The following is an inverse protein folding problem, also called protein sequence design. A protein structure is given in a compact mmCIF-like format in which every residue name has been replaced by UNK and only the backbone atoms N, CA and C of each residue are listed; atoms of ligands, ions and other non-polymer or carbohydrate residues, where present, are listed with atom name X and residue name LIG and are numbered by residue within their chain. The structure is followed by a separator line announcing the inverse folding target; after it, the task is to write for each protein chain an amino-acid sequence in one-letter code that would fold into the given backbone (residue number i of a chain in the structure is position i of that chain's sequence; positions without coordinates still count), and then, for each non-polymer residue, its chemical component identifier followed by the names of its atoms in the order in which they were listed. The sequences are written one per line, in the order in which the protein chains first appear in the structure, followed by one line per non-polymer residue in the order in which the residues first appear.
data_IF_340198206189
#
_entry.id   IF_340198206189
#
_cell.length_a   1.000
_cell.length_b   1.000
_cell.length_c   1.000
_cell.angle_alpha   90.00
_cell.angle_beta   90.00
_cell.angle_gamma   90.00
#
_symmetry.space_group_name_H-M   'P 1'
#
loop_
_entity.id
_entity.type
_entity.pdbx_description
1 polymer ?
#
# COMPACT_ATOMS: atom_id res chain seq x y z
N UNK A 1 -57.55 -3.84 21.32
CA UNK A 1 -57.00 -2.62 22.01
C UNK A 1 -55.51 -2.58 21.45
N UNK A 2 -55.65 -1.71 20.16
CA UNK A 2 -53.77 -1.07 20.12
C UNK A 2 -53.98 0.55 20.33
N UNK A 3 -53.49 0.98 21.35
CA UNK A 3 -53.80 2.18 21.32
C UNK A 3 -53.08 3.60 20.66
N UNK A 4 -53.72 4.44 20.28
CA UNK A 4 -53.19 5.29 19.55
C UNK A 4 -51.66 6.07 21.12
N UNK A 5 -50.54 6.26 20.42
CA UNK A 5 -49.77 6.72 21.54
C UNK A 5 -49.76 8.36 20.41
N UNK A 6 -50.48 9.20 21.59
CA UNK A 6 -50.03 10.78 21.14
C UNK A 6 -48.44 11.04 21.50
N UNK A 7 -47.75 12.13 20.02
CA UNK A 7 -46.28 12.16 19.86
C UNK A 7 -46.08 13.08 21.12
N UNK A 8 -46.60 13.37 22.19
CA UNK A 8 -45.90 13.76 23.30
C UNK A 8 -45.23 12.96 24.14
N UNK A 9 -45.61 11.31 24.14
CA UNK A 9 -44.52 10.62 24.76
C UNK A 9 -43.24 9.98 24.39
N UNK A 10 -42.84 10.70 23.46
CA UNK A 10 -41.62 10.64 22.73
C UNK A 10 -40.09 11.26 23.26
N UNK A 11 -39.26 10.75 23.60
CA UNK A 11 -38.23 11.53 24.20
C UNK A 11 -37.20 12.60 23.54
N UNK A 12 -37.75 13.70 23.91
CA UNK A 12 -37.52 14.80 22.76
C UNK A 12 -35.74 14.84 22.70
N UNK A 13 -34.76 14.98 21.76
CA UNK A 13 -34.03 15.33 21.31
C UNK A 13 -33.43 16.42 21.66
N UNK A 14 -32.49 17.02 22.36
CA UNK A 14 -31.92 18.09 22.68
C UNK A 14 -31.45 19.38 21.83
N UNK A 15 -31.07 18.39 20.87
CA UNK A 15 -30.82 18.76 19.77
C UNK A 15 -30.50 18.30 18.46
N UNK A 16 -30.80 18.47 17.13
CA UNK A 16 -30.64 17.62 16.13
C UNK A 16 -29.72 18.15 15.00
N UNK A 17 -28.72 17.30 15.16
CA UNK A 17 -27.34 18.36 13.96
C UNK A 17 -27.39 16.99 12.85
N UNK A 18 -27.32 18.25 11.52
CA UNK A 18 -27.73 17.89 10.44
C UNK A 18 -26.23 18.42 9.45
N UNK A 19 -25.55 17.00 9.21
CA UNK A 19 -24.81 17.31 8.42
C UNK A 19 -24.83 17.01 6.44
N UNK A 20 -24.53 18.03 5.55
CA UNK A 20 -24.28 18.33 4.54
C UNK A 20 -23.49 18.54 3.69
N UNK A 21 -23.25 18.48 2.18
CA UNK A 21 -22.28 18.98 1.60
C UNK A 21 -22.57 19.83 0.87
N UNK A 22 -21.62 21.11 0.66
CA UNK A 22 -21.28 22.17 -0.52
C UNK A 22 -22.01 21.88 -1.45
N UNK A 23 -21.71 20.59 -2.08
CA UNK A 23 -22.96 20.24 -3.48
C UNK A 23 -23.97 20.26 -3.18
N UNK A 24 -24.83 20.80 -2.16
CA UNK A 24 -25.80 21.24 -1.98
C UNK A 24 -26.64 22.45 -2.46
N UNK A 25 -25.94 23.73 -2.85
CA UNK A 25 -25.94 25.22 -3.37
C UNK A 25 -24.91 24.84 -4.81
N UNK A 26 -24.52 23.80 -5.14
CA UNK A 26 -23.96 23.77 -6.37
C UNK A 26 -24.51 23.64 -7.32
N UNK A 27 -24.53 24.82 -8.81
CA UNK A 27 -25.26 24.65 -10.60
C UNK A 27 -24.81 23.73 -10.80
N UNK A 28 -23.65 22.85 -10.46
CA UNK A 28 -22.70 21.72 -11.49
C UNK A 28 -22.14 22.30 -13.05
N UNK A 29 -22.20 23.53 -12.85
CA UNK A 29 -22.03 24.33 -14.21
C UNK A 29 -20.76 25.81 -13.45
N UNK A 30 -21.00 26.30 -12.53
CA UNK A 30 -19.61 27.36 -11.78
C UNK A 30 -19.24 26.96 -10.84
N UNK A 31 -18.08 27.08 -10.91
CA UNK A 31 -16.88 26.95 -9.38
C UNK A 31 -17.52 28.01 -8.19
N UNK A 32 -17.77 27.17 -7.56
CA UNK A 32 -18.66 27.56 -5.97
C UNK A 32 -17.32 28.11 -5.73
N UNK A 33 -17.53 29.35 -5.39
CA UNK A 33 -15.93 30.40 -4.57
C UNK A 33 -16.76 31.34 -3.70
N UNK A 34 -16.35 30.87 -2.84
CA UNK A 34 -16.70 31.86 -1.51
C UNK A 34 -17.98 32.03 -0.63
N UNK A 35 -18.53 30.63 -0.76
CA UNK A 35 -20.10 30.28 -0.51
C UNK A 35 -20.27 30.15 0.58
N UNK A 36 -21.28 31.16 1.47
CA UNK A 36 -21.70 30.74 2.81
C UNK A 36 -23.30 30.57 2.96
N UNK A 37 -23.95 30.43 3.86
CA UNK A 37 -25.28 30.25 4.42
C UNK A 37 -26.29 31.49 3.24
N UNK A 38 -25.50 32.29 3.00
CA UNK A 38 -26.80 32.65 1.93
C UNK A 38 -26.81 32.33 0.61
N UNK A 39 -26.24 31.61 -0.21
CA UNK A 39 -26.29 30.71 -0.95
C UNK A 39 -27.52 30.10 -1.35
N UNK A 40 -28.61 30.34 -2.43
CA UNK A 40 -29.88 29.80 -2.85
C UNK A 40 -29.47 28.21 -2.89
N UNK A 41 -30.19 27.39 -2.35
CA UNK A 41 -30.20 25.99 -3.12
C UNK A 41 -30.94 25.92 -4.40
N UNK A 42 -30.57 25.45 -5.85
CA UNK A 42 -30.75 24.93 -6.67
C UNK A 42 -31.81 23.99 -6.56
N UNK A 43 -33.28 23.86 -7.17
CA UNK A 43 -33.78 22.99 -6.84
C UNK A 43 -33.96 22.13 -8.16
N UNK A 44 -34.81 20.69 -8.19
CA UNK A 44 -34.37 19.73 -9.28
C UNK A 44 -33.97 20.10 -10.27
N UNK A 45 -35.14 20.80 -11.48
CA UNK A 45 -35.44 20.91 -12.87
C UNK A 45 -34.16 21.48 -13.45
N UNK A 46 -33.38 22.38 -12.81
CA UNK A 46 -31.97 22.73 -13.36
C UNK A 46 -30.53 21.76 -13.14
N UNK A 47 -30.57 20.34 -12.49
CA UNK A 47 -29.43 20.04 -11.88
C UNK A 47 -29.21 18.82 -13.54
N UNK A 48 -27.95 18.37 -13.55
CA UNK A 48 -27.87 16.72 -14.40
C UNK A 48 -27.30 16.23 -13.44
N UNK A 49 -27.08 16.24 -12.17
CA UNK A 49 -26.49 14.97 -11.17
C UNK A 49 -28.40 14.65 -10.00
N UNK A 50 -28.64 13.03 -10.56
CA UNK A 50 -29.50 12.48 -9.32
C UNK A 50 -28.97 12.66 -8.29
N UNK A 51 -27.83 12.05 -7.87
CA UNK A 51 -26.81 12.17 -6.56
C UNK A 51 -27.29 13.13 -5.43
N UNK A 52 -27.07 14.82 -6.19
CA UNK A 52 -26.84 15.79 -5.30
C UNK A 52 -28.59 16.11 -5.19
N UNK A 53 -29.31 16.00 -6.03
CA UNK A 53 -30.46 15.81 -6.17
C UNK A 53 -31.43 15.56 -4.69
N UNK A 54 -30.81 13.86 -4.37
CA UNK A 54 -31.23 13.05 -3.24
C UNK A 54 -30.31 13.97 -2.28
N UNK A 55 -29.50 14.83 -2.26
CA UNK A 55 -28.95 14.97 -0.70
C UNK A 55 -29.31 16.30 -0.69
N UNK A 56 -29.93 16.62 -1.67
CA UNK A 56 -30.61 17.92 -1.20
C UNK A 56 -31.94 18.15 -0.34
N UNK A 57 -32.24 16.52 -1.01
CA UNK A 57 -34.11 16.26 -0.38
C UNK A 57 -34.11 15.21 1.06
N UNK A 58 -32.98 14.42 0.83
CA UNK A 58 -32.67 13.55 2.03
C UNK A 58 -31.06 13.78 2.15
N UNK A 59 -31.20 14.48 3.37
CA UNK A 59 -30.94 13.92 4.47
C UNK A 59 -29.29 13.08 4.70
N UNK A 60 -28.01 13.09 3.91
CA UNK A 60 -27.11 12.26 3.93
C UNK A 60 -26.35 12.35 4.47
N UNK A 61 -25.83 11.82 5.92
CA UNK A 61 -24.60 11.71 6.37
C UNK A 61 -23.49 11.05 5.46
N UNK A 62 -22.58 11.26 5.48
CA UNK A 62 -21.17 10.68 4.09
C UNK A 62 -19.70 11.70 4.28
N UNK A 63 -19.22 11.31 5.32
CA UNK A 63 -17.83 11.49 5.94
C UNK A 63 -16.76 10.58 5.16
N UNK A 64 -16.80 10.19 3.96
CA UNK A 64 -16.51 8.83 3.29
C UNK A 64 -15.97 9.33 1.44
N UNK A 65 -15.50 10.70 1.09
CA UNK A 65 -14.92 11.29 0.10
C UNK A 65 -13.13 10.76 0.01
N UNK A 66 -13.13 11.06 1.87
CA UNK A 66 -11.85 11.11 1.53
C UNK A 66 -10.78 9.56 1.60
N UNK A 67 -11.68 8.38 2.19
CA UNK A 67 -11.18 7.08 2.48
C UNK A 67 -11.61 6.89 0.72
N UNK A 68 -13.08 7.08 -0.41
CA UNK A 68 -12.93 6.28 -0.99
C UNK A 68 -12.12 7.18 -2.57
N UNK A 69 -11.42 8.39 -2.28
CA UNK A 69 -10.35 8.86 -2.73
C UNK A 69 -9.09 8.29 -2.75
N UNK A 70 -8.68 8.03 -1.33
CA UNK A 70 -7.60 7.42 -0.89
C UNK A 70 -7.52 6.01 -1.36
N UNK A 71 -8.71 5.41 -0.85
CA UNK A 71 -8.71 3.49 -2.15
C UNK A 71 -8.16 3.43 -3.17
N UNK A 72 -9.25 4.77 -4.46
CA UNK A 72 -9.00 4.68 -5.46
C UNK A 72 -7.70 5.47 -6.04
N UNK A 73 -6.84 5.88 -5.24
CA UNK A 73 -5.42 6.42 -5.00
C UNK A 73 -4.55 5.54 -5.17
N UNK A 74 -4.64 4.55 -3.91
CA UNK A 74 -4.28 3.08 -3.50
C UNK A 74 -4.96 2.17 -4.64
N UNK A 75 -5.44 2.19 -5.15
CA UNK A 75 -5.85 1.23 -5.99
C UNK A 75 -4.96 1.32 -7.41
N UNK A 76 -4.82 2.72 -7.92
CA UNK A 76 -4.35 3.21 -8.92
C UNK A 76 -2.55 2.88 -9.04
N UNK A 77 -1.93 3.37 -7.46
CA UNK A 77 -0.83 2.99 -6.86
C UNK A 77 0.02 1.91 -7.44
N UNK A 78 -0.88 0.97 -6.36
CA UNK A 78 -1.09 -0.18 -6.87
C UNK A 78 -0.67 -1.33 -8.37
N UNK A 79 -1.91 -0.68 -9.17
CA UNK A 79 -2.06 -1.35 -10.29
C UNK A 79 -1.05 -0.86 -11.39
N UNK A 80 -0.45 0.89 -11.17
CA UNK A 80 0.28 1.56 -12.30
C UNK A 80 -0.18 2.30 -13.11
N UNK A 81 -1.55 2.12 -13.90
CA UNK A 81 -1.97 2.70 -14.48
C UNK A 81 -2.01 4.28 -14.12
N UNK A 82 -0.77 5.29 -14.47
CA UNK A 82 -0.79 6.58 -14.39
C UNK A 82 -0.93 7.58 -14.96
N UNK A 83 -1.48 7.50 -16.71
CA UNK A 83 -1.60 8.45 -17.75
C UNK A 83 -3.03 9.12 -17.48
N UNK A 84 -4.06 8.41 -17.13
CA UNK A 84 -6.01 8.56 -17.39
C UNK A 84 -5.96 9.62 -15.96
N UNK A 85 -6.43 10.91 -16.52
CA UNK A 85 -7.08 11.65 -15.86
C UNK A 85 -8.55 12.04 -16.08
N UNK A 86 -9.79 12.11 -14.98
CA UNK A 86 -10.67 12.51 -15.02
C UNK A 86 -10.92 14.42 -15.67
N UNK A 87 -11.22 14.52 -16.81
CA UNK A 87 -11.54 16.14 -16.80
C UNK A 87 -10.09 16.78 -16.97
N UNK A 88 -10.29 18.51 -17.11
CA UNK A 88 -9.25 19.11 -17.58
C UNK A 88 -8.51 19.47 -16.46
N UNK A 89 -8.99 18.68 -14.95
CA UNK A 89 -8.18 18.55 -13.83
C UNK A 89 -8.19 20.31 -12.92
N UNK A 90 -8.49 20.98 -13.73
CA UNK A 90 -9.06 22.57 -12.83
C UNK A 90 -9.84 22.88 -11.98
N UNK A 91 -10.64 21.71 -11.32
CA UNK A 91 -11.28 21.57 -10.64
C UNK A 91 -10.72 22.43 -9.33
N UNK A 92 -11.44 23.34 -8.41
CA UNK A 92 -11.18 23.40 -7.47
C UNK A 92 -11.89 22.86 -5.88
N UNK A 93 -11.18 22.37 -5.09
CA UNK A 93 -12.22 21.45 -4.10
C UNK A 93 -11.05 22.03 -2.71
N UNK A 94 -11.92 22.71 -1.39
CA UNK A 94 -11.85 22.53 -0.09
C UNK A 94 -11.80 21.34 0.40
N UNK A 95 -10.49 21.01 0.82
CA UNK A 95 -10.43 19.42 1.99
C UNK A 95 -10.06 19.85 3.24
N UNK A 96 -11.53 20.03 4.08
CA UNK A 96 -11.63 20.37 5.44
C UNK A 96 -11.11 18.80 6.18
N UNK A 97 -10.49 18.99 7.21
CA UNK A 97 -9.65 18.13 8.16
C UNK A 97 -11.15 17.78 9.15
N UNK A 98 -10.92 16.54 8.93
CA UNK A 98 -12.07 15.67 9.54
C UNK A 98 -12.26 15.86 10.73
N UNK A 99 -11.26 16.30 11.78
CA UNK A 99 -10.98 16.96 13.15
C UNK A 99 -12.02 18.07 13.32
N UNK A 100 -11.48 18.72 12.12
CA UNK A 100 -12.84 20.50 12.08
C UNK A 100 -14.11 19.88 11.86
N UNK A 101 -14.66 18.55 11.44
CA UNK A 101 -15.96 17.90 11.57
C UNK A 101 -16.03 17.97 13.08
N UNK A 102 -15.37 17.77 13.78
CA UNK A 102 -15.24 16.67 15.40
C UNK A 102 -15.39 17.95 16.16
N UNK A 103 -15.64 19.41 15.86
CA UNK A 103 -15.89 20.47 16.48
C UNK A 103 -17.80 20.86 16.43
N UNK A 104 -18.45 19.84 15.38
CA UNK A 104 -19.67 20.21 15.25
C UNK A 104 -20.80 20.36 16.19
N UNK A 105 -20.54 19.15 17.63
CA UNK A 105 -21.59 19.06 18.65
C UNK A 105 -21.09 20.36 19.93
N UNK A 106 -20.04 20.88 19.58
CA UNK A 106 -19.45 22.15 20.50
C UNK A 106 -20.47 23.06 19.93
N UNK A 107 -20.16 23.76 18.75
CA UNK A 107 -20.40 24.79 17.74
C UNK A 107 -21.84 24.42 18.02
N UNK A 108 -22.50 23.92 17.38
CA UNK A 108 -24.46 23.44 17.87
C UNK A 108 -24.89 23.61 19.33
N UNK A 109 -23.94 23.34 20.16
CA UNK A 109 -23.93 23.64 21.92
C UNK A 109 -23.61 25.42 22.52
N UNK A 110 -22.55 25.58 20.94
CA UNK A 110 -22.67 27.37 21.79
C UNK A 110 -23.83 28.42 21.22
N UNK A 111 -24.22 27.94 19.74
CA UNK A 111 -25.19 28.65 19.27
C UNK A 111 -26.70 28.60 20.33
N UNK A 112 -26.99 27.67 20.70
CA UNK A 112 -27.90 27.44 21.43
C UNK A 112 -28.22 29.00 23.01
N UNK A 113 -27.01 29.42 22.94
CA UNK A 113 -26.68 30.24 24.21
C UNK A 113 -27.25 31.82 23.88
N UNK A 114 -26.95 31.81 22.35
CA UNK A 114 -27.25 33.44 21.90
C UNK A 114 -28.49 33.39 21.64
N UNK A 115 -29.29 35.12 22.30
CA UNK A 115 -30.74 34.95 22.70
C UNK A 115 -30.49 35.72 21.30
N UNK A 116 -31.26 35.41 19.96
CA UNK A 116 -31.83 36.04 18.83
C UNK A 116 -32.72 35.52 17.93
N UNK A 117 -33.93 35.94 18.14
CA UNK A 117 -35.40 36.20 17.68
C UNK A 117 -36.03 34.50 17.71
N UNK A 118 -37.02 34.64 18.32
CA UNK A 118 -38.18 33.89 18.31
C UNK A 118 -38.78 33.92 16.90
N UNK A 119 -39.13 33.38 15.70
CA UNK A 119 -40.23 33.67 14.68
C UNK A 119 -40.92 32.39 14.94
N UNK A 120 -42.13 32.81 15.11
CA UNK A 120 -43.25 31.71 15.38
C UNK A 120 -43.83 31.68 13.32
N UNK A 121 -43.40 30.46 13.15
CA UNK A 121 -44.19 29.89 11.65
C UNK A 121 -45.45 29.77 12.21
N UNK A 122 -46.37 29.76 10.94
CA UNK A 122 -47.68 29.65 10.90
C UNK A 122 -48.29 28.23 11.27
N UNK A 123 -47.83 27.37 11.44
CA UNK A 123 -48.02 25.95 11.24
C UNK A 123 -47.69 25.21 13.05
N UNK A 124 -47.24 26.36 13.55
CA UNK A 124 -47.60 25.69 15.06
C UNK A 124 -46.08 25.00 15.72
N UNK A 125 -45.69 25.13 15.08
CA UNK A 125 -43.87 24.19 15.68
C UNK A 125 -43.37 25.92 15.70
N UNK A 126 -42.40 25.48 16.84
CA UNK A 126 -41.57 26.35 17.22
C UNK A 126 -40.52 26.36 16.57
N UNK A 127 -39.80 27.12 15.94
CA UNK A 127 -38.23 27.16 15.48
C UNK A 127 -37.64 28.05 16.26
N UNK A 128 -37.10 27.57 16.93
CA UNK A 128 -35.69 28.01 17.68
C UNK A 128 -34.15 27.15 17.86
N UNK A 129 -33.67 28.70 16.77
CA UNK A 129 -32.59 28.13 16.31
C UNK A 129 -31.90 27.23 15.26
N UNK A 130 -32.58 27.10 14.51
CA UNK A 130 -31.79 26.00 13.22
C UNK A 130 -30.88 27.45 12.38
N UNK A 131 -29.87 26.96 12.87
CA UNK A 131 -28.36 27.91 11.98
C UNK A 131 -27.59 27.07 11.04
N UNK A 132 -27.65 27.32 10.16
CA UNK A 132 -26.70 26.33 9.03
C UNK A 132 -25.45 27.20 9.33
N UNK A 133 -24.30 26.36 9.01
CA UNK A 133 -22.63 26.32 9.39
C UNK A 133 -21.62 26.22 8.07
N UNK A 134 -21.18 27.07 7.70
CA UNK A 134 -20.11 25.92 6.45
C UNK A 134 -19.11 25.77 7.06
N UNK A 135 -18.19 24.65 7.01
CA UNK A 135 -17.12 24.48 7.26
C UNK A 135 -16.11 24.15 6.38
N UNK A 136 -15.32 25.38 6.64
CA UNK A 136 -14.44 25.43 5.11
C UNK A 136 -13.15 25.54 5.78
N UNK A 137 -12.07 24.99 5.01
CA UNK A 137 -10.37 25.62 5.81
C UNK A 137 -9.79 26.53 4.96
N UNK A 138 -10.43 27.44 4.87
CA UNK A 138 -10.61 28.69 3.78
C UNK A 138 -9.42 28.36 2.82
N UNK A 139 -8.96 27.24 2.09
CA UNK A 139 -7.50 26.75 1.14
C UNK A 139 -8.45 25.99 0.00
N UNK A 140 -8.91 26.24 -0.65
CA UNK A 140 -9.06 26.22 -1.86
C UNK A 140 -7.56 25.60 -2.28
N UNK A 141 -7.96 24.44 -3.37
CA UNK A 141 -6.53 23.77 -3.89
C UNK A 141 -7.14 23.23 -5.06
N UNK A 142 -6.26 22.85 -6.01
CA UNK A 142 -6.94 22.07 -6.89
C UNK A 142 -6.54 20.62 -7.27
N UNK A 143 -7.22 20.00 -7.64
CA UNK A 143 -7.53 18.36 -7.23
C UNK A 143 -5.92 17.99 -7.75
N UNK A 144 -5.03 18.48 -8.62
CA UNK A 144 -3.77 18.18 -9.69
C UNK A 144 -3.09 18.28 -8.35
N UNK A 145 -3.11 19.54 -7.74
CA UNK A 145 -1.63 19.76 -6.79
C UNK A 145 -2.11 19.05 -5.23
N UNK A 146 -3.06 18.98 -5.21
CA UNK A 146 -3.48 17.93 -3.86
C UNK A 146 -2.83 16.43 -4.33
N UNK A 147 -3.24 16.02 -5.62
CA UNK A 147 -2.59 14.59 -5.77
C UNK A 147 -0.79 14.46 -6.17
N UNK A 148 -0.32 15.71 -6.40
CA UNK A 148 0.89 15.41 -6.52
C UNK A 148 1.85 15.32 -5.48
N UNK A 149 0.66 16.21 -4.21
CA UNK A 149 1.77 16.16 -3.17
C UNK A 149 1.66 14.37 -2.29
N UNK A 150 0.39 14.16 -2.63
CA UNK A 150 0.22 12.69 -1.98
C UNK A 150 1.06 11.74 -2.63
N UNK A 151 1.66 11.87 -3.80
CA UNK A 151 2.17 11.19 -4.71
C UNK A 151 3.57 11.37 -4.15
N UNK A 152 4.38 12.80 -4.09
CA UNK A 152 5.19 12.93 -3.42
C UNK A 152 6.07 12.03 -1.91
N UNK A 153 4.65 12.40 -1.36
CA UNK A 153 4.62 11.66 0.02
C UNK A 153 4.83 9.95 -0.04
N UNK A 154 3.89 9.88 -1.35
CA UNK A 154 4.10 8.21 -1.58
C UNK A 154 5.38 7.41 -2.44
N UNK A 155 6.23 8.41 -2.88
CA UNK A 155 7.13 8.00 -3.43
C UNK A 155 8.57 8.11 -2.42
N UNK A 156 8.53 9.16 -1.78
CA UNK A 156 9.20 9.20 -0.69
C UNK A 156 8.74 7.76 0.67
N UNK A 157 7.80 7.22 0.43
CA UNK A 157 7.50 6.32 1.23
C UNK A 157 7.86 4.95 0.58
N UNK A 158 7.72 4.88 -0.74
CA UNK A 158 8.62 3.60 -1.70
C UNK A 158 10.06 3.63 -1.43
N UNK A 159 11.10 4.57 -1.34
CA UNK A 159 12.12 4.45 -0.19
C UNK A 159 12.47 3.98 0.81
N UNK A 160 11.48 4.33 1.74
CA UNK A 160 11.18 3.41 3.22
C UNK A 160 11.45 2.55 3.10
N UNK A 161 10.66 1.89 2.23
CA UNK A 161 9.93 0.49 2.08
C UNK A 161 11.39 -0.47 1.39
N UNK A 162 11.76 0.19 0.53
CA UNK A 162 12.95 -0.64 -0.16
C UNK A 162 14.00 -0.79 0.90
N UNK A 163 14.22 0.20 1.74
CA UNK A 163 15.23 0.51 3.09
C UNK A 163 15.15 -0.41 3.74
N UNK A 164 13.60 -0.62 4.24
CA UNK A 164 13.19 -1.77 5.77
C UNK A 164 12.96 -2.81 5.29
N UNK A 165 13.10 -3.04 4.17
CA UNK A 165 13.50 -4.47 3.16
C UNK A 165 14.90 -5.09 3.41
N UNK A 166 15.42 -4.46 2.91
CA UNK A 166 17.06 -4.84 3.22
C UNK A 166 17.36 -4.28 4.71
N UNK A 167 16.68 -3.50 5.65
CA UNK A 167 16.91 -3.59 7.30
C UNK A 167 16.60 -4.76 7.34
N UNK A 168 15.66 -5.81 7.11
CA UNK A 168 14.96 -6.74 7.56
C UNK A 168 15.59 -8.28 6.99
N UNK A 169 15.92 -7.72 5.86
CA UNK A 169 17.21 -9.03 5.71
C UNK A 169 18.74 -8.92 6.28
N UNK A 170 18.76 -8.02 6.69
CA UNK A 170 20.63 -7.92 7.24
C UNK A 170 20.22 -7.71 9.32
N UNK A 171 19.02 -7.96 9.71
CA UNK A 171 18.02 -7.40 10.94
C UNK A 171 19.47 -8.57 11.93
N UNK A 172 19.75 -8.38 13.18
CA UNK A 172 21.09 -9.18 13.76
C UNK A 172 19.95 -8.81 15.34
N UNK A 173 19.16 -10.03 15.13
CA UNK A 173 19.03 -10.29 16.51
C UNK A 173 19.18 -10.57 17.88
N UNK A 174 19.63 -10.27 18.67
CA UNK A 174 20.22 -11.10 19.81
C UNK A 174 20.01 -12.60 20.16
N UNK A 175 21.34 -12.84 20.45
CA UNK A 175 20.50 -14.74 20.19
C UNK A 175 19.86 -15.39 19.56
N UNK A 176 19.70 -14.79 18.28
CA UNK A 176 19.47 -15.47 17.02
C UNK A 176 20.43 -15.73 16.23
N UNK A 177 21.14 -17.04 15.86
CA UNK A 177 22.17 -17.12 15.33
C UNK A 177 22.72 -16.72 14.30
N UNK A 178 21.20 -16.87 12.77
CA UNK A 178 22.03 -16.26 11.76
C UNK A 178 20.65 -14.93 11.48
N UNK A 179 21.10 -13.82 10.58
CA UNK A 179 20.44 -13.01 9.88
C UNK A 179 19.45 -13.47 9.02
N UNK A 180 18.39 -13.10 8.13
CA UNK A 180 17.74 -13.74 6.81
C UNK A 180 18.72 -14.30 5.73
N UNK A 181 19.57 -12.61 5.63
CA UNK A 181 20.47 -12.67 4.34
C UNK A 181 21.51 -14.16 4.83
N UNK A 182 21.76 -14.71 5.60
CA UNK A 182 22.47 -15.50 6.18
C UNK A 182 22.41 -16.74 6.02
N UNK A 183 20.99 -16.67 6.49
CA UNK A 183 19.89 -18.09 6.62
C UNK A 183 19.50 -18.86 5.02
N UNK A 184 19.17 -17.49 4.07
CA UNK A 184 19.14 -17.48 2.23
C UNK A 184 20.45 -18.18 1.81
N UNK A 185 21.58 -17.74 2.15
CA UNK A 185 22.90 -17.59 1.86
C UNK A 185 23.48 -19.19 2.15
N UNK A 186 23.53 -19.83 3.20
CA UNK A 186 23.34 -21.40 3.85
C UNK A 186 22.39 -21.91 3.26
N UNK A 187 20.98 -22.11 2.54
CA UNK A 187 20.03 -22.69 1.89
C UNK A 187 21.03 -22.64 0.38
N UNK A 188 21.47 -21.76 -0.52
CA UNK A 188 22.36 -21.47 -1.85
C UNK A 188 23.33 -22.39 -1.68
N UNK A 189 24.07 -22.66 -0.55
CA UNK A 189 25.49 -23.19 -0.43
C UNK A 189 25.03 -24.34 -0.19
N UNK A 190 23.99 -25.17 0.99
CA UNK A 190 23.44 -26.75 0.62
C UNK A 190 22.70 -27.12 -0.64
N UNK A 191 21.92 -26.10 -1.03
CA UNK A 191 21.15 -26.93 -2.54
C UNK A 191 22.37 -26.95 -3.74
N UNK A 192 23.19 -25.98 -3.60
CA UNK A 192 24.33 -25.87 -4.52
C UNK A 192 25.61 -25.99 -4.11
N UNK A 193 26.42 -27.39 -4.24
CA UNK A 193 27.58 -27.53 -3.41
C UNK A 193 28.95 -26.85 -4.55
N UNK A 194 28.26 -26.43 -5.73
CA UNK A 194 29.24 -25.20 -6.86
C UNK A 194 28.15 -24.38 -7.20
N UNK A 195 28.14 -23.56 -6.29
CA UNK A 195 27.05 -22.21 -5.97
C UNK A 195 28.29 -21.38 -7.00
N UNK A 196 30.02 -21.18 -6.73
CA UNK A 196 30.50 -20.12 -7.49
C UNK A 196 30.46 -20.85 -9.11
N UNK A 197 29.80 -21.64 -9.85
CA UNK A 197 29.93 -21.92 -11.24
C UNK A 197 28.53 -20.97 -11.91
N UNK A 198 27.65 -20.21 -10.87
CA UNK A 198 27.11 -19.76 -11.20
C UNK A 198 27.12 -18.33 -10.81
N UNK A 199 26.20 -17.40 -11.77
CA UNK A 199 26.03 -16.30 -12.18
C UNK A 199 24.58 -15.92 -11.19
N UNK A 200 24.64 -15.36 -10.22
CA UNK A 200 23.32 -15.39 -9.50
C UNK A 200 22.77 -13.81 -10.60
N UNK A 201 21.66 -13.67 -11.25
CA UNK A 201 20.88 -12.10 -11.21
C UNK A 201 19.30 -12.24 -10.53
N UNK A 202 19.30 -10.73 -9.54
CA UNK A 202 18.02 -10.54 -9.36
C UNK A 202 17.32 -9.64 -9.96
N UNK A 203 16.40 -9.83 -11.09
CA UNK A 203 16.15 -9.07 -11.92
C UNK A 203 14.47 -8.11 -11.59
N UNK A 204 14.35 -8.26 -9.75
CA UNK A 204 13.89 -7.52 -9.52
C UNK A 204 14.67 -7.03 -7.76
N UNK A 205 16.00 -6.26 -8.28
CA UNK A 205 16.47 -5.97 -7.23
C UNK A 205 16.13 -4.91 -6.43
N UNK A 206 15.49 -3.70 -7.12
CA UNK A 206 15.44 -2.56 -6.40
C UNK A 206 16.55 -2.01 -5.74
N UNK A 207 16.62 -1.89 -3.56
CA UNK A 207 17.58 -1.39 -3.60
C UNK A 207 19.18 -2.26 -2.91
N UNK A 208 18.87 -3.20 -3.76
CA UNK A 208 19.83 -4.42 -3.43
C UNK A 208 19.54 -5.40 -2.64
N UNK A 209 18.35 -5.46 -1.97
CA UNK A 209 18.10 -6.35 -0.72
C UNK A 209 18.79 -7.68 0.00
N UNK A 210 18.80 -9.02 -0.33
CA UNK A 210 19.99 -9.46 0.24
C UNK A 210 21.30 -9.92 -0.02
N UNK A 211 21.45 -9.07 -1.43
CA UNK A 211 22.62 -9.68 -2.35
C UNK A 211 23.91 -8.84 -1.71
N UNK A 212 24.44 -8.32 -1.30
CA UNK A 212 25.13 -7.57 -1.01
C UNK A 212 25.85 -9.09 0.43
N UNK A 213 25.05 -9.24 1.95
CA UNK A 213 25.76 -10.03 2.50
C UNK A 213 25.51 -11.41 1.91
N UNK A 214 24.25 -11.91 0.83
CA UNK A 214 24.53 -13.10 0.27
C UNK A 214 25.82 -13.55 -0.56
N UNK A 215 26.24 -12.23 -1.12
CA UNK A 215 27.22 -12.46 -2.13
C UNK A 215 29.28 -12.38 -1.05
N UNK A 216 28.96 -12.14 -0.03
CA UNK A 216 29.71 -11.88 1.41
C UNK A 216 30.28 -13.26 1.94
N UNK A 217 28.81 -14.03 1.23
CA UNK A 217 29.07 -15.77 2.11
C UNK A 217 28.93 -16.53 1.22
N UNK A 218 29.37 -16.37 -0.42
CA UNK A 218 29.21 -17.01 -1.19
C UNK A 218 31.15 -17.00 -1.73
N UNK A 219 31.02 -15.48 -2.12
CA UNK A 219 31.87 -15.12 -2.81
C UNK A 219 31.07 -15.50 -4.57
N UNK A 220 30.22 -15.49 -4.92
CA UNK A 220 30.02 -15.51 -6.26
C UNK A 220 29.28 -14.53 -7.01
N UNK A 221 29.42 -14.25 -8.57
CA UNK A 221 29.06 -13.10 -9.04
C UNK A 221 27.57 -12.82 -9.06
N UNK A 222 26.88 -11.64 -8.93
CA UNK A 222 25.91 -10.89 -8.95
C UNK A 222 25.63 -10.09 -9.70
N UNK A 223 24.37 -10.07 -10.74
CA UNK A 223 24.03 -8.84 -11.18
C UNK A 223 22.39 -8.30 -10.76
N UNK A 224 22.59 -7.66 -10.53
CA UNK A 224 21.62 -6.06 -9.87
C UNK A 224 20.55 -5.99 -11.23
N UNK A 225 19.42 -5.84 -11.41
CA UNK A 225 18.43 -5.75 -12.15
C UNK A 225 17.51 -5.15 -11.73
N UNK A 226 16.18 -4.40 -12.61
CA UNK A 226 15.14 -3.76 -11.91
C UNK A 226 14.32 -3.36 -13.35
N UNK A 227 12.88 -3.63 -13.28
CA UNK A 227 12.05 -2.75 -14.18
C UNK A 227 12.44 -0.95 -13.64
N UNK A 228 12.30 -0.54 -12.48
CA UNK A 228 12.91 0.43 -11.65
C UNK A 228 14.21 0.84 -11.28
N UNK A 229 15.46 1.02 -11.93
CA UNK A 229 16.52 0.87 -11.60
C UNK A 229 16.93 1.76 -10.32
N UNK A 230 17.73 1.32 -9.14
CA UNK A 230 18.00 2.04 -7.98
C UNK A 230 19.79 2.66 -8.28
N UNK A 231 20.13 3.37 -9.11
CA UNK A 231 21.29 3.31 -10.42
C UNK A 231 22.26 3.93 -8.90
N UNK A 232 21.65 4.52 -7.86
CA UNK A 232 22.16 5.37 -7.16
C UNK A 232 22.68 4.34 -6.00
N UNK A 233 22.28 3.65 -5.41
CA UNK A 233 22.62 2.14 -4.04
C UNK A 233 23.17 1.07 -4.66
N UNK A 234 23.09 1.44 -6.03
CA UNK A 234 23.60 -0.17 -6.95
C UNK A 234 25.14 0.38 -6.97
N UNK A 235 25.53 1.66 -7.07
CA UNK A 235 26.85 2.43 -7.08
C UNK A 235 27.67 2.13 -6.20
N UNK A 236 26.80 2.69 -4.70
CA UNK A 236 27.33 2.19 -3.92
C UNK A 236 27.87 0.68 -3.50
N UNK A 237 26.58 -0.17 -3.63
CA UNK A 237 26.97 -1.64 -3.08
C UNK A 237 28.40 -2.08 -4.32
N UNK A 238 28.55 -1.57 -5.26
CA UNK A 238 29.73 -2.11 -6.27
C UNK A 238 30.58 -1.45 -6.25
N UNK A 239 30.25 -0.21 -4.82
CA UNK A 239 31.85 0.24 -4.81
C UNK A 239 32.91 -0.85 -3.47
N UNK A 240 32.04 -1.47 -2.64
CA UNK A 240 32.09 -2.31 -1.31
C UNK A 240 31.97 -3.89 -2.14
N UNK A 241 31.55 -3.87 -3.11
CA UNK A 241 31.72 -5.78 -3.51
C UNK A 241 32.42 -5.53 -4.72
N UNK A 242 32.68 -6.27 -5.30
CA UNK A 242 33.78 -6.99 -6.58
C UNK A 242 33.12 -7.51 -7.42
N UNK A 243 32.35 -8.56 -6.87
CA UNK A 243 31.71 -9.63 -7.76
C UNK A 243 30.08 -8.94 -7.95
N UNK A 244 29.86 -7.75 -6.72
CA UNK A 244 28.35 -7.54 -7.60
C UNK A 244 28.43 -6.26 -8.61
N UNK A 245 27.64 -6.55 -9.66
CA UNK A 245 28.03 -5.89 -10.98
C UNK A 245 26.25 -5.81 -11.50
N UNK A 246 25.57 -4.61 -12.00
CA UNK A 246 24.32 -4.53 -12.20
C UNK A 246 24.30 -3.31 -13.80
N UNK A 247 22.89 -3.81 -14.35
CA UNK A 247 22.07 -3.21 -15.46
C UNK A 247 21.60 -1.56 -15.20
N UNK A 248 22.20 -0.48 -15.78
CA UNK A 248 21.39 0.59 -15.29
C UNK A 248 20.19 0.98 -15.70
N UNK A 249 19.83 -0.09 -17.11
CA UNK A 249 18.40 0.20 -18.38
C UNK A 249 17.25 -0.67 -17.36
N UNK A 250 16.61 0.10 -17.70
CA UNK A 250 15.11 -0.90 -17.12
C UNK A 250 15.07 -2.68 -17.77
N UNK A 251 14.86 -3.56 -16.67
CA UNK A 251 14.70 -4.95 -17.38
C UNK A 251 13.13 -5.07 -16.68
N UNK A 252 12.76 -6.05 -17.92
CA UNK A 252 11.67 -6.51 -17.62
C UNK A 252 11.91 -8.38 -17.57
N UNK A 253 11.94 -8.49 -15.86
CA UNK A 253 11.93 -9.64 -15.90
C UNK A 253 11.34 -10.99 -16.62
N UNK A 254 9.87 -10.78 -17.24
CA UNK A 254 9.29 -11.55 -18.03
C UNK A 254 9.83 -11.89 -19.21
N UNK A 255 10.43 -11.56 -20.06
CA UNK A 255 11.30 -11.25 -21.31
C UNK A 255 12.73 -11.32 -21.13
N UNK A 256 13.31 -11.29 -19.98
CA UNK A 256 15.18 -11.47 -19.80
C UNK A 256 15.62 -12.18 -20.52
N UNK A 257 16.49 -11.93 -20.91
CA UNK A 257 17.27 -13.04 -21.49
C UNK A 257 18.64 -13.88 -21.17
N UNK A 258 19.13 -14.22 -21.10
CA UNK A 258 20.23 -14.49 -20.60
C UNK A 258 21.49 -13.49 -20.76
N UNK A 259 21.78 -13.00 -19.31
CA UNK A 259 23.19 -12.09 -18.87
C UNK A 259 24.47 -12.83 -19.30
N UNK A 260 24.79 -14.21 -18.78
CA UNK A 260 25.86 -14.26 -18.55
C UNK A 260 26.67 -15.15 -20.33
N UNK A 261 27.73 -14.36 -20.78
CA UNK A 261 28.53 -15.18 -21.97
C UNK A 261 28.56 -16.48 -21.51
N UNK A 262 29.44 -16.90 -20.29
CA UNK A 262 30.11 -18.46 -20.15
C UNK A 262 29.29 -18.76 -18.72
N UNK A 263 29.22 -20.01 -18.41
CA UNK A 263 29.03 -20.28 -17.06
C UNK A 263 27.19 -20.73 -17.07
N UNK A 264 26.75 -21.20 -15.90
CA UNK A 264 25.51 -21.23 -15.56
C UNK A 264 24.57 -20.02 -15.08
N UNK A 265 23.50 -19.69 -15.09
CA UNK A 265 22.90 -18.70 -14.40
C UNK A 265 21.86 -19.11 -13.75
N UNK A 266 21.50 -18.09 -12.56
CA UNK A 266 20.79 -18.59 -11.37
C UNK A 266 19.41 -17.45 -10.91
N UNK A 267 17.93 -17.39 -11.45
CA UNK A 267 17.38 -16.46 -11.43
C UNK A 267 17.12 -15.83 -9.76
N UNK A 268 17.63 -15.20 -8.92
CA UNK A 268 17.58 -14.64 -7.60
C UNK A 268 16.19 -13.96 -7.39
N UNK A 269 14.89 -14.37 -6.99
CA UNK A 269 13.47 -13.43 -6.47
C UNK A 269 13.73 -12.90 -4.79
N UNK A 270 14.24 -12.13 -4.28
CA UNK A 270 13.81 -11.70 -2.98
C UNK A 270 12.97 -11.13 -2.37
N UNK A 271 11.78 -11.65 -1.86
CA UNK A 271 10.50 -10.97 -1.13
C UNK A 271 9.29 -10.35 -3.00
N UNK A 272 10.07 -10.61 -4.23
CA UNK A 272 10.22 -9.88 -5.32
C UNK A 272 8.91 -10.60 -5.71
N UNK A 273 8.41 -11.89 -5.76
CA UNK A 273 7.60 -12.78 -6.88
C UNK A 273 6.19 -12.46 -6.51
N UNK A 274 6.12 -12.13 -5.16
CA UNK A 274 4.22 -11.81 -5.21
C UNK A 274 3.82 -10.53 -5.31
N UNK A 275 4.64 -9.90 -6.21
CA UNK A 275 4.20 -8.36 -6.88
C UNK A 275 3.65 -8.69 -7.81
N UNK A 276 4.31 -9.95 -8.69
CA UNK A 276 3.61 -10.37 -10.22
C UNK A 276 2.19 -11.37 -9.73
N UNK A 277 1.39 -10.86 -10.75
CA UNK A 277 -0.15 -11.82 -10.99
C UNK A 277 0.46 -12.97 -11.57
N UNK A 278 -0.90 -13.89 -12.04
CA UNK A 278 -0.14 -15.22 -12.21
C UNK A 278 -0.27 -15.16 -13.72
N UNK A 279 -0.40 -14.14 -14.50
CA UNK A 279 -0.29 -14.16 -15.94
C UNK A 279 1.29 -13.59 -16.19
N UNK A 280 1.94 -12.61 -15.09
CA UNK A 280 3.00 -12.27 -15.13
C UNK A 280 4.01 -13.24 -14.90
N UNK A 281 3.61 -14.14 -13.62
CA UNK A 281 4.40 -14.77 -12.83
C UNK A 281 4.98 -16.13 -14.08
N UNK A 282 3.59 -16.61 -14.54
CA UNK A 282 3.85 -17.79 -16.15
C UNK A 282 4.48 -17.11 -16.62
N UNK A 283 5.22 -15.89 -17.46
CA UNK A 283 5.44 -15.34 -18.34
C UNK A 283 7.17 -15.29 -17.24
N UNK A 284 7.46 -14.59 -16.13
CA UNK A 284 8.48 -14.98 -15.54
C UNK A 284 9.18 -16.13 -15.93
N UNK A 285 8.23 -16.88 -14.81
CA UNK A 285 9.16 -18.34 -14.71
C UNK A 285 9.02 -19.05 -15.95
N UNK A 286 8.02 -18.96 -17.49
CA UNK A 286 8.94 -19.53 -18.44
C UNK A 286 10.05 -18.60 -19.59
N UNK A 287 10.11 -17.09 -19.24
CA UNK A 287 11.57 -16.48 -18.92
C UNK A 287 12.47 -17.33 -18.79
N UNK A 288 12.75 -17.62 -17.35
CA UNK A 288 13.39 -18.23 -16.42
C UNK A 288 13.88 -19.39 -17.25
N UNK A 289 13.03 -20.16 -17.18
CA UNK A 289 12.98 -21.54 -17.65
C UNK A 289 13.43 -21.96 -19.19
N UNK A 290 13.34 -20.78 -20.19
CA UNK A 290 13.85 -21.17 -21.41
C UNK A 290 15.39 -20.24 -21.60
N UNK A 291 16.17 -19.55 -20.55
CA UNK A 291 16.85 -18.61 -20.80
C UNK A 291 18.16 -18.58 -19.48
N UNK A 292 17.80 -19.33 -18.41
CA UNK A 292 18.60 -19.62 -17.74
C UNK A 292 18.48 -21.09 -16.89
N UNK A 293 19.33 -21.38 -16.10
CA UNK A 293 19.62 -22.99 -16.07
C UNK A 293 18.71 -23.38 -14.37
N UNK A 294 18.63 -22.38 -13.51
CA UNK A 294 18.37 -22.35 -12.11
C UNK A 294 17.16 -21.04 -11.79
N UNK A 295 15.97 -21.42 -10.69
CA UNK A 295 16.04 -20.15 -9.95
C UNK A 295 15.63 -20.51 -8.68
N UNK A 296 15.56 -19.52 -8.21
CA UNK A 296 15.28 -19.27 -6.41
C UNK A 296 14.37 -18.30 -5.90
N UNK A 297 13.39 -18.67 -5.27
CA UNK A 297 12.59 -17.74 -5.09
C UNK A 297 12.72 -17.86 -3.44
N UNK A 298 12.51 -16.89 -2.75
CA UNK A 298 12.78 -16.28 -1.30
C UNK A 298 11.55 -15.66 -1.07
N UNK A 299 11.28 -15.85 -0.23
CA UNK A 299 9.69 -15.22 0.80
C UNK A 299 9.54 -15.20 2.04
N UNK A 300 9.79 -14.06 2.99
CA UNK A 300 9.27 -14.23 4.83
C UNK A 300 8.01 -14.76 4.60
N UNK A 301 6.82 -14.40 3.69
CA UNK A 301 5.60 -14.55 3.80
C UNK A 301 5.56 -15.97 3.15
N UNK A 302 4.04 -16.85 3.77
CA UNK A 302 3.30 -17.67 2.98
C UNK A 302 1.81 -17.60 3.63
N UNK A 303 1.10 -18.26 3.21
CA UNK A 303 -0.27 -18.52 3.47
C UNK A 303 -0.55 -19.45 4.61
N UNK A 304 -0.07 -19.24 5.54
CA UNK A 304 0.13 -20.00 7.04
C UNK A 304 -0.25 -19.36 8.15
N UNK A 305 -0.52 -20.21 8.85
CA UNK A 305 -0.85 -19.62 10.43
C UNK A 305 0.24 -18.98 11.32
N UNK A 306 1.73 -19.50 11.33
CA UNK A 306 2.75 -19.19 11.52
C UNK A 306 3.55 -18.05 11.04
N UNK A 307 3.37 -17.90 9.36
CA UNK A 307 3.57 -16.32 9.03
C UNK A 307 2.81 -15.22 9.03
N UNK A 308 1.32 -15.39 9.46
CA UNK A 308 0.05 -14.56 10.09
C UNK A 308 0.87 -14.07 11.58
N UNK A 309 1.44 -14.70 12.07
CA UNK A 309 1.96 -14.50 13.51
C UNK A 309 2.72 -13.30 13.32
N UNK A 310 3.93 -14.11 12.56
CA UNK A 310 5.07 -13.33 12.10
C UNK A 310 4.47 -11.70 11.47
N UNK A 311 3.82 -11.98 10.34
CA UNK A 311 3.40 -10.52 9.87
C UNK A 311 2.60 -9.36 11.41
N UNK A 312 1.40 -10.13 12.22
CA UNK A 312 0.91 -9.66 13.03
C UNK A 312 2.22 -8.79 14.31
N UNK A 313 3.45 -9.88 14.85
CA UNK A 313 4.73 -9.51 15.05
C UNK A 313 5.46 -8.19 14.45
N UNK A 314 5.25 -8.18 12.98
CA UNK A 314 6.03 -7.21 12.52
C UNK A 314 5.89 -5.63 12.09
N UNK A 315 4.14 -5.96 11.61
CA UNK A 315 3.47 -4.91 11.26
C UNK A 315 2.15 -4.19 11.99
N UNK A 316 2.49 -4.97 13.19
CA UNK A 316 1.20 -4.40 14.34
C UNK A 316 2.14 -4.35 15.68
N UNK A 317 3.26 -4.64 15.54
CA UNK A 317 3.89 -4.38 16.68
C UNK A 317 4.82 -2.87 17.13
N UNK A 318 5.81 -3.18 18.03
CA UNK A 318 6.68 -1.83 18.86
C UNK A 318 7.39 -1.84 17.32
N UNK A 319 8.02 -2.02 16.63
CA UNK A 319 9.27 -1.82 15.62
C UNK A 319 8.73 -0.72 14.80
N UNK A 320 7.95 -0.91 14.21
CA UNK A 320 7.56 0.35 13.40
C UNK A 320 7.20 1.42 14.36
N UNK A 321 6.25 1.49 15.57
CA UNK A 321 6.56 2.28 16.58
C UNK A 321 8.13 2.80 16.79
N UNK A 322 8.51 1.75 17.34
CA UNK A 322 9.79 2.70 17.93
C UNK A 322 10.67 2.98 16.39
N UNK A 323 10.40 2.89 15.16
CA UNK A 323 10.79 3.70 14.09
C UNK A 323 10.52 4.76 14.06
N UNK A 324 9.32 5.15 14.20
CA UNK A 324 8.32 6.27 14.09
C UNK A 324 9.11 7.26 15.53
N UNK A 325 8.95 7.06 16.89
CA UNK A 325 9.31 7.44 17.74
C UNK A 325 10.70 8.17 17.22
N UNK A 326 11.38 7.34 16.97
CA UNK A 326 13.50 7.81 16.63
C UNK A 326 13.29 8.69 15.64
N UNK A 327 12.94 8.18 14.50
CA UNK A 327 12.81 8.93 13.24
C UNK A 327 11.81 10.56 12.83
N UNK A 328 10.93 10.50 13.53
CA UNK A 328 9.92 11.45 13.57
C UNK A 328 9.37 12.09 14.99
N UNK A 329 9.76 11.54 16.28
CA UNK A 329 9.70 12.35 17.47
C UNK A 329 9.04 13.98 17.55
N UNK A 330 9.79 14.42 16.07
CA UNK A 330 8.78 15.95 16.33
C UNK A 330 8.01 16.79 15.88
N UNK A 331 7.77 15.72 15.26
CA UNK A 331 6.25 15.11 14.35
C UNK A 331 5.29 15.46 14.59
N UNK A 332 4.44 15.92 15.89
CA UNK A 332 3.19 15.53 16.02
C UNK A 332 1.90 14.95 15.26
N UNK A 333 2.35 15.37 14.01
CA UNK A 333 0.92 14.67 12.89
C UNK A 333 1.93 13.27 13.27
N UNK A 334 2.82 12.23 12.53
CA UNK A 334 2.98 11.05 12.56
C UNK A 334 3.08 10.58 13.90
N UNK A 335 2.98 11.25 14.94
CA UNK A 335 2.73 10.54 16.30
C UNK A 335 1.53 10.60 16.33
N UNK A 336 0.64 11.62 16.23
CA UNK A 336 -1.31 11.47 16.04
C UNK A 336 -1.44 10.07 15.51
N UNK A 337 -1.06 10.46 14.04
CA UNK A 337 -1.89 9.16 13.30
C UNK A 337 -1.13 7.88 13.62
N UNK A 338 0.11 7.92 14.42
CA UNK A 338 0.39 5.95 14.56
C UNK A 338 -0.21 5.86 15.94
N UNK A 339 -0.10 6.75 16.62
CA UNK A 339 -0.84 6.68 18.33
C UNK A 339 -2.00 6.25 18.11
N UNK A 340 -2.89 7.39 18.32
CA UNK A 340 -3.97 8.25 18.53
C UNK A 340 -5.08 7.82 17.59
N UNK A 341 -4.69 7.61 16.46
CA UNK A 341 -5.42 6.99 15.05
C UNK A 341 -5.31 5.76 14.37
N UNK A 342 -4.21 5.05 15.03
CA UNK A 342 -4.03 3.97 14.44
C UNK A 342 -3.91 3.43 12.74
N UNK A 343 -4.07 4.84 12.03
CA UNK A 343 -3.98 4.67 10.36
C UNK A 343 -2.71 3.97 9.66
N UNK A 344 -1.69 4.13 10.59
CA UNK A 344 -0.46 3.69 9.90
C UNK A 344 -0.20 2.80 10.14
N UNK A 345 -0.32 2.01 11.80
CA UNK A 345 -0.53 0.20 11.78
C UNK A 345 -1.29 -0.41 10.96
N UNK A 346 -2.25 0.25 10.88
CA UNK A 346 -3.76 -0.13 10.02
C UNK A 346 -3.20 -1.00 8.39
N UNK A 347 -2.44 0.21 7.85
CA UNK A 347 -1.87 0.35 6.66
C UNK A 347 -1.26 -0.56 6.19
N UNK A 348 -0.35 -0.69 7.11
CA UNK A 348 0.96 -1.61 7.09
C UNK A 348 0.51 -2.85 7.36
N UNK A 349 -0.48 -3.16 8.59
CA UNK A 349 -1.44 -4.22 8.79
C UNK A 349 -2.13 -4.96 7.18
N UNK A 350 -2.62 -4.53 6.83
CA UNK A 350 -3.55 -4.34 5.79
C UNK A 350 -2.14 -4.41 4.52
N UNK A 351 -1.62 -4.31 4.34
CA UNK A 351 0.01 -4.27 2.97
C UNK A 351 0.83 -5.17 3.28
N UNK A 352 0.30 -6.08 4.86
CA UNK A 352 1.92 -7.21 4.74
C UNK A 352 0.80 -8.60 5.00
N UNK A 353 -0.62 -8.19 5.13
CA UNK A 353 -1.83 -9.15 5.09
C UNK A 353 -1.68 -9.32 3.36
N UNK A 354 -2.09 -8.43 2.97
CA UNK A 354 -2.44 -8.69 1.53
C UNK A 354 -1.01 -9.34 0.57
N UNK A 355 0.06 -8.54 0.95
CA UNK A 355 1.25 -9.80 0.68
C UNK A 355 1.38 -11.22 0.70
N UNK A 356 0.98 -11.26 2.00
CA UNK A 356 1.46 -13.11 2.78
C UNK A 356 0.01 -13.57 1.33
N UNK A 357 -1.32 -12.73 1.47
CA UNK A 357 -2.22 -13.55 0.60
C UNK A 357 -1.62 -13.68 -0.83
N UNK A 358 -0.64 -12.88 -1.44
CA UNK A 358 -0.36 -13.00 -2.73
C UNK A 358 1.26 -13.67 -3.07
N UNK A 359 1.38 -14.21 -1.45
CA UNK A 359 2.69 -14.97 -1.47
C UNK A 359 2.06 -16.71 -2.50
N UNK A 360 3.21 -17.41 -3.28
CA UNK A 360 2.53 -18.39 -3.55
C UNK A 360 3.18 -19.22 -2.50
N UNK A 361 2.31 -20.85 -2.72
CA UNK A 361 3.27 -22.20 -2.46
C UNK A 361 3.96 -22.97 -3.38
N UNK A 362 4.56 -23.87 -3.08
CA UNK A 362 5.40 -24.88 -3.67
C UNK A 362 4.85 -25.25 -4.79
N UNK A 363 2.99 -25.96 -4.63
CA UNK A 363 2.50 -26.65 -5.75
C UNK A 363 2.37 -25.21 -6.49
N UNK A 364 1.60 -24.03 -6.02
CA UNK A 364 0.90 -23.21 -6.79
C UNK A 364 2.08 -22.64 -8.00
N UNK A 365 3.40 -22.49 -7.46
CA UNK A 365 4.85 -22.11 -8.44
C UNK A 365 5.13 -23.48 -9.35
N UNK A 366 4.83 -24.46 -9.00
CA UNK A 366 4.92 -25.66 -10.10
C UNK A 366 3.65 -25.90 -10.78
N UNK A 367 2.69 -25.04 -10.89
CA UNK A 367 1.70 -25.28 -11.45
C UNK A 367 1.56 -24.15 -12.49
N UNK A 368 2.25 -22.74 -11.99
CA UNK A 368 2.78 -21.94 -13.14
C UNK A 368 3.89 -22.34 -14.09
N UNK A 369 4.35 -23.40 -14.08
CA UNK A 369 5.72 -23.73 -15.00
C UNK A 369 5.55 -24.66 -15.55
N UNK A 370 3.89 -26.10 -15.51
CA UNK A 370 3.09 -26.83 -16.29
C UNK A 370 2.53 -26.13 -17.58
N UNK A 371 3.46 -25.99 -18.35
CA UNK A 371 2.93 -25.58 -20.33
C UNK A 371 2.60 -26.58 -20.37
N UNK A 372 1.46 -27.15 -21.71
CA UNK A 372 0.82 -28.07 -22.53
C UNK A 372 2.44 -28.82 -23.29
N UNK A 373 3.51 -28.10 -23.66
CA UNK A 373 4.33 -28.21 -24.06
C UNK A 373 5.42 -28.20 -23.36
N UNK A 374 5.91 -29.50 -22.58
CA UNK A 374 7.52 -30.76 -22.48
C UNK A 374 8.07 -29.68 -21.70
N UNK A 375 8.62 -28.41 -21.14
CA UNK A 375 9.24 -28.36 -20.58
C UNK A 375 9.51 -28.78 -19.47
N UNK A 376 8.26 -28.95 -18.58
CA UNK A 376 8.55 -29.11 -17.21
C UNK A 376 9.28 -30.41 -16.78
N UNK A 377 9.34 -32.18 -17.46
CA UNK A 377 9.57 -32.61 -17.60
C UNK A 377 11.70 -32.77 -17.20
N UNK A 378 11.80 -31.70 -17.42
CA UNK A 378 13.44 -31.42 -17.65
C UNK A 378 13.90 -30.70 -16.12
N UNK A 379 13.41 -30.59 -15.50
CA UNK A 379 12.92 -29.61 -14.07
C UNK A 379 12.99 -30.37 -13.19
N UNK A 380 14.11 -30.19 -12.08
CA UNK A 380 13.67 -30.66 -10.29
C UNK A 380 13.57 -29.59 -9.65
N UNK A 381 12.08 -29.96 -8.51
CA UNK A 381 11.96 -28.81 -7.87
C UNK A 381 12.24 -28.79 -6.68
N UNK A 382 12.78 -28.29 -5.43
CA UNK A 382 13.12 -28.38 -4.24
C UNK A 382 12.26 -27.07 -3.67
N UNK A 383 11.86 -27.26 -2.51
CA UNK A 383 11.37 -26.28 -1.51
C UNK A 383 11.92 -26.41 0.16
N UNK A 384 11.94 -25.58 0.82
CA UNK A 384 11.90 -25.88 2.46
C UNK A 384 11.50 -24.10 2.88
N UNK A 385 11.19 -24.60 4.28
CA UNK A 385 10.99 -23.19 5.18
C UNK A 385 11.95 -23.17 6.51
N UNK A 386 12.99 -23.25 6.39
CA UNK A 386 13.66 -23.43 7.66
C UNK A 386 13.22 -21.63 8.80
N UNK A 387 13.34 -22.56 10.00
CA UNK A 387 13.31 -21.22 10.75
C UNK A 387 14.32 -20.20 10.84
N UNK A 388 13.86 -18.58 10.99
CA UNK A 388 14.84 -17.97 10.99
C UNK A 388 14.93 -17.69 13.08
N UNK A 389 13.43 -17.05 13.53
CA UNK A 389 13.44 -17.00 15.26
C UNK A 389 11.86 -16.89 15.26
N UNK A 390 11.36 -18.00 16.09
CA UNK A 390 10.05 -17.51 16.30
C UNK A 390 8.78 -18.02 15.52
N UNK A 391 8.27 -17.56 14.92
CA UNK A 391 6.73 -17.36 14.03
C UNK A 391 7.72 -16.90 12.58
N UNK A 392 8.95 -16.91 12.65
CA UNK A 392 10.00 -15.99 11.56
C UNK A 392 10.15 -16.92 10.96
N UNK A 393 10.18 -17.29 9.69
CA UNK A 393 10.18 -18.46 8.83
C UNK A 393 11.15 -17.77 7.14
N UNK A 394 11.76 -18.47 6.64
CA UNK A 394 12.66 -17.99 5.72
C UNK A 394 12.11 -19.20 4.15
N UNK A 395 10.55 -18.86 3.30
CA UNK A 395 9.97 -19.71 2.92
C UNK A 395 11.13 -19.58 1.39
N UNK A 396 11.60 -21.17 1.15
CA UNK A 396 11.68 -21.01 -0.42
C UNK A 396 11.60 -22.35 -1.37
N UNK A 397 11.90 -21.44 -2.34
CA UNK A 397 11.18 -22.91 -4.01
C UNK A 397 12.66 -22.25 -4.87
N UNK A 398 13.10 -23.60 -5.87
CA UNK A 398 14.10 -24.06 -6.65
C UNK A 398 13.71 -24.58 -7.66
N UNK A 399 13.76 -24.38 -8.80
CA UNK A 399 13.78 -25.03 -9.91
C UNK A 399 15.00 -24.99 -10.24
N UNK A 400 15.85 -26.37 -11.09
CA UNK A 400 16.80 -26.36 -11.83
C UNK A 400 16.56 -27.45 -12.74
N UNK A 401 17.69 -27.60 -13.73
CA UNK A 401 17.78 -28.62 -15.00
C UNK A 401 19.14 -29.37 -14.28
N UNK A 402 18.85 -30.33 -13.63
CA UNK A 402 19.75 -31.45 -13.63
C UNK A 402 21.28 -31.70 -14.22
N UNK A 403 22.02 -31.27 -14.04
CA UNK A 403 23.53 -31.67 -15.02
C UNK A 403 23.46 -33.54 -15.65
N UNK A 404 23.13 -33.38 -16.71
CA UNK A 404 23.51 -34.38 -17.74
C UNK A 404 24.96 -35.12 -17.08
N UNK A 405 24.96 -36.52 -16.24
CA UNK A 405 26.42 -36.67 -16.13
C UNK A 405 27.29 -37.19 -16.63
#
# INVERSE_FOLDING_TARGET
MFGHESPSSWPRAPFLVYTGSASVISDANADLKGADVAFPMTPGDQRPDFYIHNKALAGSIFGVVGLAVFLCIMNTYFRGPTRVHIGLNQSLFDFAESASAMHMPYLASSADQTPSRPAIAADGWRHSGCEAFFITNDQSRYFRDFMRRLWRYYVNTTYLDQTYSTALWDLRIPFVRNTAAEVAASIIKESLPKASSYTFVDPCARAGGPIPAIETALNTKFFLADRRPCVIEWKAIKKQHECISFIPEPVDATSLERITSEGRECRIFNISFRHFDDDAAKLVLSSVMQSADLFIIFEFLQRDFTTFLFCCLTTVSILPFVHILLRFRRSLVHIIFTFMIWVAPAALAIDGFMSMLRTRTHTEIKDLTWKPEHVSDEWVFKHGSPVIFGPWHLHWHMGYRPIES
#
